data_IF_863315770796
#
_entry.id   IF_863315770796
#
_cell.length_a   1.000
_cell.length_b   1.000
_cell.length_c   1.000
_cell.angle_alpha   90.00
_cell.angle_beta   90.00
_cell.angle_gamma   90.00
#
_symmetry.space_group_name_H-M   'P 1'
#
loop_
_entity.id
_entity.type
_entity.pdbx_description
1 polymer ?
#
# COMPACT_ATOMS: atom_id res chain seq x y z
N UNK A 1 -9.78 -16.19 -20.71
CA UNK A 1 -8.62 -16.58 -20.41
C UNK A 1 -8.72 -17.83 -20.54
N UNK A 2 -7.90 -18.54 -21.28
CA UNK A 2 -7.94 -20.45 -20.82
C UNK A 2 -7.20 -20.56 -20.18
N UNK A 3 -7.35 -21.45 -19.12
CA UNK A 3 -6.33 -22.31 -17.72
C UNK A 3 -6.35 -23.86 -18.34
N UNK A 4 -4.74 -24.19 -19.01
CA UNK A 4 -4.76 -25.01 -18.76
C UNK A 4 -3.41 -25.95 -18.16
N UNK A 5 -3.59 -26.56 -17.39
CA UNK A 5 -2.73 -27.44 -16.12
C UNK A 5 -2.63 -29.19 -16.34
N UNK A 6 -1.22 -28.82 -16.59
CA UNK A 6 -0.62 -30.26 -17.01
C UNK A 6 0.41 -30.59 -16.02
N UNK A 7 0.12 -31.83 -14.56
CA UNK A 7 1.75 -31.86 -14.01
C UNK A 7 2.24 -30.40 -12.94
N UNK A 8 2.98 -30.11 -13.31
CA UNK A 8 3.48 -28.80 -12.60
C UNK A 8 3.62 -27.76 -13.63
N UNK A 9 3.22 -27.96 -14.95
CA UNK A 9 3.27 -26.96 -16.20
C UNK A 9 1.68 -26.57 -16.51
N UNK A 10 2.14 -25.27 -16.22
CA UNK A 10 0.51 -24.24 -16.39
C UNK A 10 0.51 -23.89 -17.66
N UNK A 11 -0.32 -23.49 -18.37
CA UNK A 11 -0.49 -22.43 -19.64
C UNK A 11 -1.41 -21.63 -19.41
N UNK A 12 -1.86 -20.35 -19.60
CA UNK A 12 -2.67 -19.42 -19.49
C UNK A 12 -2.84 -19.19 -21.11
N UNK A 13 -3.75 -19.35 -21.92
CA UNK A 13 -3.94 -18.75 -23.20
C UNK A 13 -4.72 -17.56 -23.16
N UNK A 14 -4.29 -16.40 -23.56
CA UNK A 14 -4.91 -14.85 -23.18
C UNK A 14 -5.15 -14.51 -25.18
N UNK A 15 -6.40 -13.86 -25.09
CA UNK A 15 -6.44 -13.38 -26.37
C UNK A 15 -6.03 -11.92 -26.94
N UNK A 16 -4.92 -11.46 -26.45
CA UNK A 16 -4.42 -10.32 -26.45
C UNK A 16 -2.48 -10.08 -25.71
N UNK A 17 -2.01 -9.43 -26.35
CA UNK A 17 -0.67 -9.50 -25.75
C UNK A 17 -0.39 -8.49 -24.24
N UNK A 18 -1.50 -7.51 -24.57
CA UNK A 18 -1.69 -6.92 -23.51
C UNK A 18 -2.12 -7.40 -22.69
N UNK A 19 -3.33 -8.82 -22.48
CA UNK A 19 -4.50 -9.22 -21.37
C UNK A 19 -2.76 -10.23 -20.87
N UNK A 20 -1.83 -10.69 -22.04
CA UNK A 20 -0.91 -11.79 -21.58
C UNK A 20 -0.11 -11.42 -20.93
N UNK A 21 0.35 -9.74 -20.95
CA UNK A 21 1.41 -8.87 -19.83
C UNK A 21 0.70 -8.65 -18.41
N UNK A 22 -0.47 -8.19 -18.18
CA UNK A 22 -1.35 -8.40 -17.29
C UNK A 22 -1.42 -9.32 -16.15
N UNK A 23 -1.56 -10.81 -17.17
CA UNK A 23 -2.00 -12.28 -16.46
C UNK A 23 -0.17 -12.03 -15.56
N UNK A 24 0.49 -11.75 -16.67
CA UNK A 24 2.41 -12.44 -16.23
C UNK A 24 2.64 -11.33 -15.15
N UNK A 25 1.80 -10.00 -15.07
CA UNK A 25 2.57 -9.08 -14.53
C UNK A 25 1.89 -9.56 -12.57
N UNK A 26 0.40 -9.65 -12.36
CA UNK A 26 0.12 -10.45 -11.56
C UNK A 26 0.44 -11.68 -11.22
N UNK A 27 0.71 -12.90 -12.10
CA UNK A 27 1.51 -13.77 -11.03
C UNK A 27 2.86 -13.65 -10.88
N UNK A 28 3.71 -12.64 -11.18
CA UNK A 28 5.07 -12.03 -10.94
C UNK A 28 4.94 -10.77 -9.24
N UNK A 29 3.48 -10.39 -8.68
CA UNK A 29 3.32 -10.10 -8.32
C UNK A 29 3.51 -10.55 -6.40
N UNK A 30 2.95 -11.85 -6.74
CA UNK A 30 3.15 -12.98 -5.88
C UNK A 30 4.26 -13.51 -5.45
N UNK A 31 5.04 -14.70 -4.66
CA UNK A 31 5.69 -15.22 -4.26
C UNK A 31 5.80 -16.38 -3.63
N UNK A 32 5.79 -17.81 -4.19
CA UNK A 32 5.08 -18.96 -3.30
C UNK A 32 6.23 -18.97 -2.28
N UNK A 33 6.22 -19.74 -1.31
CA UNK A 33 6.43 -19.97 -0.16
C UNK A 33 6.57 -21.04 0.46
N UNK A 34 7.29 -22.23 0.43
CA UNK A 34 6.36 -23.99 1.28
C UNK A 34 7.69 -23.84 2.68
N UNK A 35 6.43 -23.65 3.95
CA UNK A 35 6.86 -23.46 5.49
C UNK A 35 5.89 -25.06 5.65
N UNK A 36 6.73 -25.82 6.25
CA UNK A 36 5.74 -27.08 7.34
C UNK A 36 4.88 -27.47 6.22
N UNK A 37 4.81 -27.79 4.78
CA UNK A 37 4.39 -28.74 4.41
C UNK A 37 3.26 -27.62 3.60
N UNK A 38 2.68 -26.52 4.27
CA UNK A 38 1.63 -25.38 3.31
C UNK A 38 2.57 -25.00 2.32
N UNK A 39 1.75 -24.47 1.17
CA UNK A 39 2.40 -23.45 0.60
C UNK A 39 1.57 -22.22 1.06
N UNK A 40 2.62 -21.31 1.11
CA UNK A 40 1.99 -19.69 1.04
C UNK A 40 2.12 -18.86 0.28
N UNK A 41 1.26 -17.94 0.25
CA UNK A 41 1.49 -17.02 -0.97
C UNK A 41 1.86 -15.93 0.13
N UNK A 42 3.17 -14.96 -0.65
CA UNK A 42 3.51 -13.59 -0.05
C UNK A 42 3.45 -12.61 -1.18
N UNK A 43 3.33 -11.35 -0.88
CA UNK A 43 3.51 -10.43 -1.78
C UNK A 43 5.14 -10.14 -1.65
N UNK A 44 5.43 -9.99 -3.62
CA UNK A 44 6.91 -10.05 -3.86
C UNK A 44 7.18 -8.79 -3.60
N UNK A 45 8.86 -8.66 -3.05
CA UNK A 45 9.68 -7.52 -2.93
C UNK A 45 9.07 -6.25 -3.39
N UNK A 46 9.18 -6.46 -4.96
CA UNK A 46 9.19 -5.05 -5.74
C UNK A 46 7.69 -4.63 -5.83
N UNK A 47 6.50 -5.25 -5.67
CA UNK A 47 5.43 -4.83 -5.74
C UNK A 47 5.04 -4.22 -4.13
N UNK A 48 5.51 -4.69 -3.23
CA UNK A 48 6.06 -3.31 -2.06
C UNK A 48 6.40 -2.26 -2.24
N UNK A 49 7.70 -2.35 -2.67
CA UNK A 49 8.40 -0.87 -3.05
C UNK A 49 7.67 -0.59 -4.57
N UNK A 50 7.27 -0.33 -5.08
CA UNK A 50 6.10 -0.21 -6.38
C UNK A 50 4.80 0.63 -5.30
N UNK A 51 4.17 -0.15 -4.40
CA UNK A 51 3.22 0.84 -3.35
C UNK A 51 3.71 1.59 -2.57
N UNK A 52 4.67 1.40 -2.15
CA UNK A 52 5.38 2.65 -1.39
C UNK A 52 5.73 3.97 -2.08
N UNK A 53 6.65 3.77 -3.38
CA UNK A 53 6.42 4.55 -3.94
C UNK A 53 5.42 5.66 -4.23
N UNK A 54 4.50 4.88 -4.68
CA UNK A 54 3.08 5.66 -4.80
C UNK A 54 2.59 6.03 -3.60
N UNK A 55 2.74 5.72 -2.61
CA UNK A 55 2.09 6.37 -1.46
C UNK A 55 3.19 7.62 -0.85
N UNK A 56 4.55 7.63 -1.40
CA UNK A 56 5.49 8.65 -1.09
C UNK A 56 4.75 9.65 -1.99
N UNK A 57 5.14 9.66 -3.33
CA UNK A 57 4.41 10.44 -4.22
C UNK A 57 3.36 11.24 -4.11
N UNK A 58 2.18 10.66 -3.54
CA UNK A 58 1.17 10.92 -2.89
C UNK A 58 0.85 12.02 -1.69
N UNK A 59 2.06 11.65 -0.36
CA UNK A 59 2.46 12.76 0.41
C UNK A 59 3.45 13.31 0.06
N UNK A 60 3.48 13.62 -0.44
CA UNK A 60 5.22 14.75 -1.00
C UNK A 60 4.26 16.06 -0.58
N UNK A 61 4.95 17.03 0.13
CA UNK A 61 4.85 18.46 0.26
C UNK A 61 4.49 19.29 -0.82
N UNK A 62 5.07 19.00 -2.25
CA UNK A 62 4.81 19.53 -3.27
C UNK A 62 3.41 19.32 -4.07
N UNK A 63 2.75 18.50 -3.43
CA UNK A 63 1.98 18.02 -4.38
C UNK A 63 0.62 19.41 -3.57
N UNK A 64 -0.15 19.86 -4.19
CA UNK A 64 -0.96 20.61 -4.08
C UNK A 64 -2.37 20.20 -3.82
N UNK A 65 -2.51 18.63 -3.47
CA UNK A 65 -3.91 18.20 -3.19
C UNK A 65 -4.18 19.08 -1.69
N UNK A 66 -5.26 19.10 -1.25
CA UNK A 66 -6.12 19.07 0.00
C UNK A 66 -6.02 18.43 0.54
N UNK A 67 -5.45 18.71 2.12
CA UNK A 67 -6.04 16.95 2.99
C UNK A 67 -6.67 16.50 2.84
N UNK A 68 -8.20 16.65 2.74
CA UNK A 68 -9.40 15.76 2.56
C UNK A 68 -8.96 14.99 1.07
N UNK A 69 -9.00 15.90 -0.48
CA UNK A 69 -8.38 14.80 -1.30
C UNK A 69 -7.31 14.35 -0.93
N UNK A 70 -6.21 14.36 -0.19
CA UNK A 70 -5.27 12.93 -0.14
C UNK A 70 -6.04 12.47 0.84
N UNK A 71 -6.50 12.48 1.51
CA UNK A 71 -7.20 10.77 2.18
C UNK A 71 -7.51 10.76 1.66
N UNK A 72 -9.04 10.68 0.83
CA UNK A 72 -9.26 10.19 0.00
C UNK A 72 -8.86 8.96 -0.93
N UNK A 73 -7.84 9.65 -1.58
CA UNK A 73 -6.96 8.85 -2.62
C UNK A 73 -5.98 7.86 -1.83
N UNK A 74 -5.68 8.32 -0.30
CA UNK A 74 -4.93 7.22 0.12
C UNK A 74 -5.90 6.30 0.73
N UNK A 75 -7.01 6.27 0.76
CA UNK A 75 -7.81 5.55 1.36
C UNK A 75 -8.11 4.51 0.22
N UNK A 76 -8.37 5.00 -1.11
CA UNK A 76 -8.87 4.30 -1.97
C UNK A 76 -7.60 3.11 -2.50
N UNK A 77 -6.59 3.95 -2.29
CA UNK A 77 -4.93 3.49 -2.69
C UNK A 77 -5.28 1.80 -2.11
N UNK A 78 -4.76 2.14 -0.61
CA UNK A 78 -4.99 1.27 -0.10
C UNK A 78 -5.74 0.00 0.22
N UNK A 79 -7.27 0.63 0.18
CA UNK A 79 -8.37 -0.51 -0.05
C UNK A 79 -7.88 -1.41 -1.46
N UNK A 80 -7.92 -0.78 -2.67
CA UNK A 80 -7.23 -1.70 -3.78
C UNK A 80 -6.13 -2.33 -3.40
N UNK A 81 -5.30 -1.93 -3.01
CA UNK A 81 -4.27 -2.74 -2.18
C UNK A 81 -4.11 -4.21 -1.55
N UNK A 82 -5.14 -3.58 -0.26
CA UNK A 82 -5.45 -4.87 0.35
C UNK A 82 -6.55 -5.91 -0.12
N UNK A 83 -7.29 -5.71 -0.65
CA UNK A 83 -8.18 -5.97 -1.38
C UNK A 83 -7.49 -6.95 -2.39
N UNK A 84 -6.96 -6.02 -3.40
CA UNK A 84 -5.72 -7.50 -4.27
C UNK A 84 -5.55 -8.69 -3.58
N UNK A 85 -4.64 -8.15 -2.53
CA UNK A 85 -3.55 -8.96 -1.37
C UNK A 85 -4.52 -9.74 -0.63
N UNK A 86 -5.51 -10.22 -0.49
CA UNK A 86 -6.50 -10.30 0.58
C UNK A 86 -5.83 -11.77 0.57
N UNK A 87 -5.37 -12.65 0.13
CA UNK A 87 -5.48 -14.15 0.09
C UNK A 87 -3.62 -14.19 0.88
N UNK A 88 -2.92 -13.27 0.32
CA UNK A 88 -1.45 -13.85 0.74
C UNK A 88 -1.20 -13.59 2.42
N UNK A 89 -0.49 -14.22 2.43
CA UNK A 89 -0.20 -14.28 4.25
C UNK A 89 0.67 -13.13 4.24
N UNK A 90 -0.15 -12.09 4.90
CA UNK A 90 0.68 -10.56 4.64
C UNK A 90 0.78 -10.15 6.32
N UNK A 91 0.39 -10.59 7.40
CA UNK A 91 0.00 -10.42 8.70
C UNK A 91 1.19 -9.54 9.44
N UNK A 92 2.15 -10.52 9.20
CA UNK A 92 3.45 -10.06 10.12
C UNK A 92 4.42 -8.87 8.91
N UNK A 93 3.99 -8.37 7.80
CA UNK A 93 4.50 -7.78 7.09
C UNK A 93 3.51 -6.37 6.64
N UNK A 94 2.24 -6.63 7.07
CA UNK A 94 1.40 -5.40 7.06
C UNK A 94 1.71 -4.68 8.41
N UNK A 95 1.90 -4.96 9.46
CA UNK A 95 2.62 -3.60 10.88
C UNK A 95 3.67 -3.22 10.61
N UNK A 96 4.90 -3.74 9.66
CA UNK A 96 5.83 -2.28 9.66
C UNK A 96 5.39 -1.06 8.61
N UNK A 97 4.40 -2.09 7.62
CA UNK A 97 3.99 -1.44 6.35
C UNK A 97 2.97 -0.25 6.85
N UNK A 98 2.15 -0.78 8.28
CA UNK A 98 1.19 0.45 8.12
C UNK A 98 1.80 1.41 9.64
N UNK A 99 3.01 1.16 10.05
CA UNK A 99 4.08 1.70 10.89
C UNK A 99 4.86 2.86 9.98
N UNK A 100 5.34 2.28 8.74
CA UNK A 100 6.15 3.55 8.07
C UNK A 100 4.85 4.72 7.78
N UNK A 101 3.63 3.79 7.24
CA UNK A 101 2.78 5.09 6.61
C UNK A 101 2.59 5.84 7.31
N UNK A 102 1.84 5.68 8.78
CA UNK A 102 1.77 6.11 9.90
C UNK A 102 2.62 7.65 9.97
N UNK A 103 3.71 7.14 9.97
CA UNK A 103 4.89 8.07 10.14
C UNK A 103 5.27 8.82 9.26
N UNK A 104 4.84 8.71 7.54
CA UNK A 104 4.94 9.77 6.39
C UNK A 104 3.36 10.67 6.79
N UNK A 105 2.17 9.94 7.27
CA UNK A 105 1.06 10.63 7.38
C UNK A 105 1.15 11.90 8.74
N UNK A 106 1.79 11.45 9.62
CA UNK A 106 1.75 12.24 10.71
C UNK A 106 3.10 13.69 9.76
N UNK A 107 3.82 13.51 9.48
CA UNK A 107 5.18 14.21 9.03
C UNK A 107 4.01 15.05 7.47
N UNK A 108 3.45 14.11 6.95
CA UNK A 108 2.69 15.22 5.54
C UNK A 108 1.51 15.99 6.85
N UNK A 109 0.54 16.00 7.54
CA UNK A 109 0.24 16.58 8.57
C UNK A 109 0.86 17.90 9.60
N UNK A 110 1.81 17.54 9.99
CA UNK A 110 2.63 18.48 10.69
C UNK A 110 3.36 19.57 9.42
N UNK A 111 3.51 19.21 8.45
CA UNK A 111 3.76 19.87 7.48
C UNK A 111 2.86 21.07 6.84
N UNK A 112 1.63 20.67 6.75
CA UNK A 112 0.34 20.99 6.18
C UNK A 112 0.05 22.36 7.51
N UNK A 113 0.46 21.88 8.61
CA UNK A 113 0.32 22.93 10.21
C UNK A 113 1.65 24.22 9.72
N UNK A 114 1.68 25.15 9.18
CA UNK A 114 3.25 25.66 8.70
C UNK A 114 3.39 26.86 9.92
N UNK A 115 2.08 27.36 10.53
CA UNK A 115 2.49 28.37 11.97
C UNK A 115 2.22 27.52 13.06
N UNK A 116 3.02 28.16 13.90
CA UNK A 116 3.28 27.48 15.67
C UNK A 116 1.63 27.83 16.22
N UNK A 117 0.87 28.65 16.08
CA UNK A 117 -0.38 28.40 16.11
C UNK A 117 -1.23 27.88 15.78
N UNK A 118 -0.94 27.25 14.70
CA UNK A 118 -2.17 26.72 13.86
C UNK A 118 -1.77 25.30 14.63
N UNK A 119 -0.36 24.90 14.83
CA UNK A 119 0.13 23.45 15.15
C UNK A 119 -0.50 23.18 16.82
N UNK A 120 -0.40 24.74 17.23
CA UNK A 120 -0.67 24.32 19.07
C UNK A 120 -2.35 24.22 18.78
N UNK A 121 -3.12 24.70 18.30
CA UNK A 121 -4.79 24.74 18.50
C UNK A 121 -4.90 23.52 17.87
N UNK A 122 -4.46 22.77 16.78
CA UNK A 122 -4.67 21.29 16.03
C UNK A 122 -4.50 20.51 17.52
N UNK A 123 -3.08 20.53 17.87
CA UNK A 123 -2.79 19.67 18.90
C UNK A 123 -3.60 19.20 20.50
N UNK A 124 -4.23 20.50 20.99
CA UNK A 124 -5.30 20.90 21.45
C UNK A 124 -6.34 20.38 21.00
N UNK A 125 -7.24 20.09 20.20
CA UNK A 125 -8.11 19.48 19.41
C UNK A 125 -7.49 17.53 18.88
N UNK A 126 -6.83 17.37 19.14
CA UNK A 126 -6.03 16.02 19.32
C UNK A 126 -5.96 15.57 20.66
N UNK A 127 -6.94 16.46 21.64
CA UNK A 127 -6.46 16.14 22.92
C UNK A 127 -5.77 16.52 23.96
N UNK A 128 -4.57 17.18 23.15
CA UNK A 128 -3.04 17.16 23.98
C UNK A 128 -3.63 18.48 24.99
N UNK A 129 -2.69 18.08 26.47
CA UNK A 129 -2.97 19.20 27.20
C UNK A 129 -2.11 20.48 27.32
N UNK A 130 -2.86 21.59 27.52
CA UNK A 130 -2.01 23.08 26.51
C UNK A 130 -0.30 23.04 27.64
N UNK A 131 0.11 22.32 28.25
CA UNK A 131 1.51 21.95 28.87
C UNK A 131 2.63 21.08 28.38
N UNK A 132 1.56 20.38 27.22
CA UNK A 132 2.31 19.24 26.18
C UNK A 132 2.76 19.73 24.91
N UNK A 133 1.93 20.79 24.44
CA UNK A 133 1.39 21.35 23.24
C UNK A 133 2.35 22.07 22.39
#
# INVERSE_FOLDING_TARGET
HCFVRYADDSMILCKSKRSAERVCSSITDFSFYFTKGKCRLWVHKTTKEKFKRKVKSLTRRSNSMGYAQRKEILWQTFRGWIGYFKYADMRSRLIPLDQWYRRHLRMCIWKCWKRVKTRFSNLQKCGIPKGKA
#
